data_IF_959035174506
#
_entry.id   IF_959035174506
#
_cell.length_a   1.000
_cell.length_b   1.000
_cell.length_c   1.000
_cell.angle_alpha   90.00
_cell.angle_beta   90.00
_cell.angle_gamma   90.00
#
_symmetry.space_group_name_H-M   'P 1'
#
loop_
_entity.id
_entity.type
_entity.pdbx_description
1 polymer ?
#
# COMPACT_ATOMS: atom_id res chain seq x y z
N UNK A 1 -1.28 -23.29 -25.07
CA UNK A 1 0.14 -22.73 -25.76
C UNK A 1 -0.31 -21.43 -26.27
N UNK A 2 0.32 -20.82 -25.41
CA UNK A 2 0.56 -19.11 -26.12
C UNK A 2 1.41 -19.09 -27.11
N UNK A 3 1.13 -18.47 -28.29
CA UNK A 3 1.29 -18.02 -29.66
C UNK A 3 2.48 -17.42 -29.31
N UNK A 4 3.50 -17.69 -29.44
CA UNK A 4 4.94 -16.45 -29.21
C UNK A 4 4.71 -15.52 -31.18
N UNK A 5 4.87 -14.23 -30.72
CA UNK A 5 4.57 -13.21 -31.93
C UNK A 5 5.84 -12.68 -32.69
N UNK A 6 6.12 -13.20 -33.89
CA UNK A 6 7.50 -13.25 -34.57
C UNK A 6 7.05 -12.06 -35.43
N UNK A 7 6.66 -11.14 -35.34
CA UNK A 7 6.31 -9.79 -36.12
C UNK A 7 7.51 -9.12 -36.45
N UNK A 8 7.88 -8.96 -37.52
CA UNK A 8 9.30 -8.31 -38.24
C UNK A 8 9.49 -7.24 -37.60
N UNK A 9 8.35 -6.03 -37.13
CA UNK A 9 8.85 -4.71 -37.42
C UNK A 9 8.50 -3.84 -35.89
N UNK A 10 8.69 -4.56 -34.48
CA UNK A 10 8.39 -3.98 -33.23
C UNK A 10 9.99 -3.55 -33.03
N UNK A 11 10.09 -2.18 -33.67
CA UNK A 11 11.53 -1.60 -33.09
C UNK A 11 11.21 -0.84 -31.66
N UNK A 12 11.62 -1.21 -30.88
CA UNK A 12 11.84 -0.35 -29.53
C UNK A 12 10.12 -0.07 -28.83
N UNK A 13 10.43 -0.57 -27.42
CA UNK A 13 9.66 -0.55 -26.44
C UNK A 13 8.34 -1.18 -26.81
N UNK A 14 7.67 -2.12 -26.09
CA UNK A 14 5.87 -2.10 -26.81
C UNK A 14 5.22 -0.91 -26.05
N UNK A 15 4.74 -0.08 -27.30
CA UNK A 15 4.06 1.21 -26.75
C UNK A 15 2.49 0.48 -26.28
N UNK A 16 2.42 0.58 -25.12
CA UNK A 16 1.04 0.52 -24.74
C UNK A 16 0.41 1.88 -24.72
N UNK A 17 -0.95 1.59 -24.73
CA UNK A 17 -1.89 2.90 -24.95
C UNK A 17 -2.40 3.83 -23.75
N UNK A 18 -2.09 2.78 -23.25
CA UNK A 18 -2.65 3.80 -21.65
C UNK A 18 -1.51 2.77 -20.03
N UNK A 19 -0.18 3.02 -20.06
CA UNK A 19 0.33 2.47 -19.10
C UNK A 19 0.36 2.46 -17.42
N UNK A 20 -0.23 2.21 -16.90
CA UNK A 20 -0.85 1.79 -15.70
C UNK A 20 0.15 2.01 -14.66
N UNK A 21 0.26 3.32 -13.95
CA UNK A 21 1.24 3.89 -12.92
C UNK A 21 0.49 3.19 -11.43
N UNK A 22 1.47 2.72 -10.63
CA UNK A 22 0.94 2.88 -9.17
C UNK A 22 0.72 4.30 -8.73
N UNK A 23 -0.65 4.24 -8.41
CA UNK A 23 -1.18 5.55 -7.99
C UNK A 23 -0.76 5.60 -6.24
N UNK A 24 -0.78 4.41 -5.51
CA UNK A 24 -0.60 3.98 -4.01
C UNK A 24 0.44 3.64 -3.59
N UNK A 25 1.37 4.36 -4.50
CA UNK A 25 3.20 3.75 -4.40
C UNK A 25 3.36 4.35 -3.24
N UNK A 26 2.80 5.74 -2.85
CA UNK A 26 3.40 6.80 -1.10
C UNK A 26 3.46 5.63 -0.24
N UNK A 27 1.54 5.23 -0.23
CA UNK A 27 1.76 4.43 1.02
C UNK A 27 2.51 3.26 1.43
N UNK A 28 2.70 2.53 0.10
CA UNK A 28 3.89 1.32 0.39
C UNK A 28 5.19 1.61 0.79
N UNK A 29 5.67 3.16 0.83
CA UNK A 29 7.06 3.79 0.71
C UNK A 29 6.98 4.49 1.91
N UNK A 30 6.10 4.69 3.36
CA UNK A 30 6.14 5.24 4.48
C UNK A 30 7.27 5.48 5.02
N UNK A 31 7.92 6.49 6.07
CA UNK A 31 8.88 5.90 6.67
C UNK A 31 9.02 5.24 7.74
N UNK A 32 7.38 4.86 8.03
CA UNK A 32 8.03 3.96 9.60
C UNK A 32 7.57 2.36 9.07
N UNK A 33 7.93 2.19 7.71
CA UNK A 33 7.97 1.00 7.03
C UNK A 33 9.30 -0.52 7.79
N UNK A 34 10.30 0.79 7.93
CA UNK A 34 11.27 0.44 8.76
C UNK A 34 11.68 0.10 10.04
N UNK A 35 10.56 0.54 10.86
CA UNK A 35 10.43 -0.13 12.17
C UNK A 35 9.54 -1.57 12.56
N UNK A 36 9.59 -2.16 11.76
CA UNK A 36 9.53 -3.39 11.90
C UNK A 36 10.19 -4.51 12.02
N UNK A 37 10.09 -5.89 12.78
CA UNK A 37 11.05 -6.59 12.50
C UNK A 37 10.75 -8.08 12.31
N UNK A 38 11.50 -9.00 11.10
CA UNK A 38 11.28 -10.06 10.95
C UNK A 38 11.35 -10.98 11.94
N UNK A 39 10.46 -12.46 12.03
CA UNK A 39 10.44 -12.80 13.14
C UNK A 39 10.75 -15.04 12.13
N UNK A 40 9.75 -14.90 11.11
CA UNK A 40 9.76 -15.59 10.42
C UNK A 40 9.35 -14.97 9.06
N UNK A 41 9.35 -16.18 8.14
CA UNK A 41 9.37 -15.75 6.49
C UNK A 41 7.72 -15.19 6.23
N UNK A 42 6.77 -15.23 7.11
CA UNK A 42 5.59 -14.88 7.05
C UNK A 42 5.09 -13.66 8.33
N UNK A 43 6.05 -13.82 9.31
CA UNK A 43 5.34 -13.17 10.34
C UNK A 43 6.25 -11.69 10.62
N UNK A 44 5.66 -10.09 10.90
CA UNK A 44 6.64 -9.38 11.16
C UNK A 44 5.81 -9.14 12.35
N UNK A 45 7.03 -8.07 13.22
CA UNK A 45 6.31 -7.65 14.58
C UNK A 45 6.42 -6.40 14.40
N UNK A 46 5.43 -5.45 15.19
CA UNK A 46 5.75 -3.68 15.19
C UNK A 46 5.59 -3.68 16.43
N UNK A 47 6.65 -2.57 16.78
CA UNK A 47 6.75 -2.20 18.26
C UNK A 47 5.47 -0.75 18.19
N UNK A 48 4.95 -1.11 19.96
CA UNK A 48 4.13 -0.26 20.12
C UNK A 48 4.38 0.20 21.43
N UNK A 49 4.40 1.37 21.73
CA UNK A 49 4.84 2.14 22.76
C UNK A 49 3.44 2.86 23.41
N UNK A 50 3.12 2.32 24.56
CA UNK A 50 1.66 2.36 25.57
C UNK A 50 2.87 3.89 26.52
N UNK A 51 2.12 4.82 26.72
CA UNK A 51 2.58 5.69 27.97
C UNK A 51 0.74 6.31 28.75
N UNK A 52 1.02 6.20 30.00
CA UNK A 52 -0.10 6.90 31.35
C UNK A 52 -0.22 7.99 30.77
N UNK A 53 -1.46 8.55 31.48
CA UNK A 53 -1.77 9.69 31.62
C UNK A 53 -0.85 10.63 32.16
N UNK A 54 -0.57 12.05 32.48
CA UNK A 54 -0.50 13.05 34.27
C UNK A 54 -1.40 12.61 35.14
N UNK A 55 -0.64 12.37 35.99
CA UNK A 55 -1.05 12.17 37.39
C UNK A 55 -1.36 13.28 38.64
N UNK A 56 -1.48 13.66 39.11
CA UNK A 56 -2.03 15.11 40.65
C UNK A 56 -0.67 14.72 41.28
N UNK A 57 0.42 15.90 41.21
CA UNK A 57 1.15 15.78 42.41
C UNK A 57 1.56 15.99 43.50
N UNK A 58 1.29 15.19 44.61
CA UNK A 58 1.56 15.74 46.06
C UNK A 58 2.54 16.46 46.66
N UNK A 59 2.36 17.40 46.58
CA UNK A 59 3.63 18.19 47.84
C UNK A 59 4.15 17.50 48.81
N UNK A 60 3.63 16.98 49.39
CA UNK A 60 3.79 16.41 51.15
C UNK A 60 4.22 15.36 50.69
N UNK A 61 4.54 14.58 49.51
CA UNK A 61 5.56 13.52 49.78
C UNK A 61 6.68 13.37 48.14
N UNK A 62 7.57 13.09 48.62
CA UNK A 62 8.74 12.74 47.41
C UNK A 62 8.14 11.95 46.54
N UNK A 63 7.83 12.27 45.72
CA UNK A 63 7.31 10.53 44.66
C UNK A 63 8.62 10.50 44.00
N UNK A 64 8.92 8.79 44.38
CA UNK A 64 9.83 8.33 43.63
C UNK A 64 8.95 7.73 42.10
N UNK A 65 10.07 8.18 41.30
CA UNK A 65 9.48 7.92 39.65
C UNK A 65 9.12 6.65 39.33
N UNK A 66 7.94 6.41 38.60
CA UNK A 66 7.93 4.78 38.62
C UNK A 66 7.79 4.82 36.70
N UNK A 67 8.20 3.47 36.20
CA UNK A 67 8.11 3.38 34.67
C UNK A 67 6.77 3.86 34.56
N UNK A 68 6.26 4.86 33.52
CA UNK A 68 4.95 5.32 32.88
C UNK A 68 4.72 4.75 31.72
N UNK A 69 5.81 3.91 30.98
CA UNK A 69 5.43 3.58 29.37
C UNK A 69 5.64 1.79 29.78
N UNK A 70 5.03 1.61 28.97
CA UNK A 70 5.29 -0.18 28.13
C UNK A 70 5.71 -0.11 26.87
N UNK A 71 6.32 -0.97 26.45
CA UNK A 71 6.68 -1.51 25.10
C UNK A 71 6.15 -2.65 24.78
N UNK A 72 5.77 -2.92 23.64
CA UNK A 72 4.97 -4.42 22.87
C UNK A 72 5.41 -4.60 21.66
N UNK A 73 5.91 -5.79 21.51
CA UNK A 73 5.99 -6.09 20.26
C UNK A 73 4.41 -6.98 19.62
N UNK A 74 3.74 -6.28 18.71
CA UNK A 74 2.79 -6.99 17.93
C UNK A 74 3.22 -7.97 16.72
N UNK A 75 2.37 -9.42 16.82
CA UNK A 75 2.68 -9.85 15.48
C UNK A 75 2.14 -9.92 14.86
N UNK A 76 2.01 -9.53 13.35
CA UNK A 76 1.55 -9.79 12.13
C UNK A 76 2.02 -10.58 11.08
N UNK A 77 1.07 -11.73 11.24
CA UNK A 77 1.10 -12.98 10.18
C UNK A 77 0.69 -11.75 8.62
N UNK A 78 1.94 -11.69 7.70
CA UNK A 78 1.36 -11.79 6.10
C UNK A 78 0.58 -12.77 5.38
N UNK A 79 -0.50 -12.56 5.24
CA UNK A 79 -1.37 -13.30 4.15
C UNK A 79 -1.57 -13.44 3.03
N UNK A 80 -0.64 -12.52 2.37
CA UNK A 80 -1.35 -12.33 0.87
C UNK A 80 0.39 -12.28 0.30
N UNK A 81 0.71 -13.64 -0.27
CA UNK A 81 1.70 -13.78 -0.87
C UNK A 81 1.97 -14.67 -2.59
N UNK A 82 2.14 -13.72 -3.14
CA UNK A 82 1.86 -13.91 -4.45
C UNK A 82 2.97 -14.06 -5.08
N UNK A 83 3.04 -14.80 -6.49
CA UNK A 83 4.44 -15.65 -6.82
C UNK A 83 3.74 -15.48 -8.62
N UNK A 84 4.59 -14.90 -9.33
CA UNK A 84 4.48 -14.76 -10.54
C UNK A 84 6.07 -15.31 -11.28
N UNK A 85 5.97 -16.28 -12.02
CA UNK A 85 7.15 -16.64 -12.82
C UNK A 85 6.54 -17.18 -14.29
N UNK A 86 7.61 -17.00 -15.47
CA UNK A 86 8.05 -17.36 -16.37
C UNK A 86 8.75 -17.78 -17.33
N UNK A 87 9.17 -18.83 -18.40
CA UNK A 87 9.67 -19.14 -18.68
C UNK A 87 9.82 -18.40 -19.91
N UNK A 88 11.40 -17.95 -20.83
CA UNK A 88 11.96 -17.26 -21.72
C UNK A 88 13.06 -18.13 -21.87
N UNK A 89 12.47 -18.20 -23.37
CA UNK A 89 13.63 -19.00 -24.39
C UNK A 89 14.58 -17.88 -24.93
N UNK A 90 16.39 -18.55 -24.89
CA UNK A 90 17.09 -17.50 -25.46
C UNK A 90 16.86 -17.31 -27.54
N UNK A 91 16.15 -18.16 -27.98
CA UNK A 91 16.28 -17.79 -29.66
C UNK A 91 14.59 -17.24 -29.33
N UNK A 92 13.77 -16.93 -28.74
CA UNK A 92 12.88 -16.35 -28.82
C UNK A 92 12.95 -15.15 -28.65
N UNK A 93 14.14 -14.54 -27.83
CA UNK A 93 14.69 -12.75 -27.60
C UNK A 93 14.94 -12.92 -29.15
N UNK A 94 16.16 -13.60 -29.50
CA UNK A 94 16.67 -12.71 -30.93
C UNK A 94 15.33 -13.04 -32.18
N UNK A 95 14.51 -14.05 -32.11
CA UNK A 95 13.83 -14.18 -33.34
C UNK A 95 12.74 -13.04 -33.14
N UNK A 96 12.27 -12.85 -31.63
CA UNK A 96 11.61 -11.92 -31.47
C UNK A 96 12.44 -10.08 -31.76
N UNK A 97 12.79 -9.76 -32.21
CA UNK A 97 13.94 -8.89 -32.17
C UNK A 97 14.19 -7.84 -30.52
N UNK A 98 14.18 -8.47 -30.04
CA UNK A 98 14.47 -8.46 -28.45
C UNK A 98 12.98 -7.88 -27.91
N UNK A 99 11.62 -8.18 -28.25
CA UNK A 99 10.66 -7.92 -27.87
C UNK A 99 10.21 -8.53 -26.57
N UNK A 100 10.57 -10.00 -26.50
CA UNK A 100 10.47 -11.32 -25.65
C UNK A 100 11.51 -11.40 -24.57
N UNK A 101 11.78 -9.67 -24.36
CA UNK A 101 13.58 -10.09 -23.81
C UNK A 101 12.30 -9.67 -22.07
N UNK A 102 13.62 -10.29 -21.38
CA UNK A 102 13.26 -10.39 -19.98
C UNK A 102 12.44 -9.04 -19.25
N UNK A 103 13.39 -8.02 -19.80
CA UNK A 103 12.84 -6.69 -19.38
C UNK A 103 11.47 -6.19 -19.86
N UNK A 104 11.52 -6.29 -21.31
CA UNK A 104 10.32 -6.10 -21.58
C UNK A 104 9.25 -6.65 -21.23
N UNK A 105 9.12 -8.31 -20.81
CA UNK A 105 8.16 -9.09 -20.27
C UNK A 105 7.92 -8.66 -19.00
N UNK A 106 9.31 -8.09 -18.17
CA UNK A 106 8.47 -7.89 -16.66
C UNK A 106 8.07 -6.52 -16.43
N UNK A 107 8.23 -5.56 -17.82
CA UNK A 107 7.25 -4.05 -17.45
C UNK A 107 6.35 -4.00 -17.73
N UNK A 108 5.79 -5.19 -18.82
CA UNK A 108 4.69 -5.24 -19.22
C UNK A 108 4.12 -5.35 -17.81
N UNK A 109 4.53 -6.76 -17.48
CA UNK A 109 3.99 -7.57 -16.37
C UNK A 109 3.68 -6.39 -15.28
N UNK A 110 4.32 -5.69 -15.13
CA UNK A 110 3.90 -4.78 -14.05
C UNK A 110 3.26 -3.94 -14.23
N UNK A 111 3.12 -3.09 -15.37
CA UNK A 111 1.98 -2.00 -15.57
C UNK A 111 0.32 -3.04 -16.16
N UNK A 112 0.65 -4.46 -16.11
CA UNK A 112 -0.63 -4.67 -16.95
C UNK A 112 -1.36 -5.44 -15.66
N UNK A 113 -0.54 -6.02 -14.62
CA UNK A 113 -1.11 -7.31 -13.57
C UNK A 113 -0.63 -6.79 -12.68
N UNK A 114 0.47 -6.25 -12.28
CA UNK A 114 1.29 -6.05 -10.93
C UNK A 114 0.52 -4.95 -10.25
N UNK A 115 0.99 -3.88 -11.13
CA UNK A 115 0.39 -2.35 -10.25
C UNK A 115 -1.16 -2.43 -9.81
N UNK A 116 -1.90 -2.60 -11.14
CA UNK A 116 -3.46 -2.82 -10.34
C UNK A 116 -3.64 -3.29 -9.18
N UNK A 117 -3.36 -4.80 -9.57
CA UNK A 117 -3.11 -5.54 -8.46
C UNK A 117 -3.07 -5.17 -7.04
N UNK A 118 -1.69 -4.40 -6.92
CA UNK A 118 -1.30 -3.72 -5.45
C UNK A 118 -2.39 -2.52 -5.17
N UNK A 119 -2.76 -2.15 -5.86
CA UNK A 119 -3.55 -0.94 -5.86
C UNK A 119 -4.94 -1.26 -5.54
N UNK A 120 -5.80 -2.18 -6.05
CA UNK A 120 -6.92 -3.06 -5.42
C UNK A 120 -6.85 -3.71 -4.55
N UNK A 121 -6.10 -4.28 -4.02
CA UNK A 121 -5.17 -4.70 -2.94
C UNK A 121 -5.50 -3.77 -1.28
N UNK A 122 -4.39 -2.98 -2.17
CA UNK A 122 -4.27 -1.35 -0.87
C UNK A 122 -5.62 -1.18 -0.50
N UNK A 123 -6.37 -0.97 -0.87
CA UNK A 123 -7.95 -0.13 -0.97
C UNK A 123 -8.50 -1.26 -0.49
N UNK A 124 -8.70 -2.27 -1.04
CA UNK A 124 -9.63 -3.31 -0.65
C UNK A 124 -8.94 -3.71 0.84
N UNK A 125 -8.34 -3.81 1.34
CA UNK A 125 -7.63 -4.21 2.45
C UNK A 125 -8.04 -2.92 3.93
N UNK A 126 -7.42 -1.69 3.27
CA UNK A 126 -7.92 -0.60 3.94
C UNK A 126 -9.52 -0.52 4.32
N UNK A 127 -10.34 -0.57 3.39
CA UNK A 127 -11.27 -0.60 3.63
C UNK A 127 -12.31 -1.74 5.08
N UNK A 128 -11.59 -3.08 4.33
CA UNK A 128 -12.00 -4.50 5.16
C UNK A 128 -11.24 -3.96 6.93
N UNK A 129 -10.03 -3.32 7.09
CA UNK A 129 -10.02 -3.03 8.21
C UNK A 129 -10.84 -1.77 8.85
N UNK A 130 -11.03 -0.95 7.95
CA UNK A 130 -11.85 0.36 8.53
C UNK A 130 -13.20 -0.24 8.76
N UNK A 131 -14.30 -1.49 8.13
CA UNK A 131 -15.08 -2.20 8.75
C UNK A 131 -15.07 -2.65 10.07
N UNK A 132 -13.66 -3.51 10.39
CA UNK A 132 -13.72 -4.09 11.40
C UNK A 132 -13.63 -3.38 12.19
N UNK A 133 -12.85 -2.31 12.23
CA UNK A 133 -12.85 -0.68 13.15
C UNK A 133 -14.24 -0.61 13.61
N UNK A 134 -15.43 -1.10 13.55
CA UNK A 134 -17.43 -0.54 13.13
C UNK A 134 -16.90 0.83 12.87
N UNK A 135 -16.48 1.48 12.11
CA UNK A 135 -16.41 2.45 11.52
C UNK A 135 -17.39 2.39 9.96
N UNK A 136 -18.04 3.42 10.04
CA UNK A 136 -18.79 3.41 9.45
C UNK A 136 -18.62 3.95 8.09
N UNK A 137 -18.42 3.75 6.76
CA UNK A 137 -17.98 4.76 5.33
C UNK A 137 -19.13 5.74 5.03
N UNK A 138 -18.93 6.88 4.47
CA UNK A 138 -19.77 7.71 3.95
C UNK A 138 -19.94 6.79 2.72
N UNK A 139 -21.33 6.60 2.23
CA UNK A 139 -22.11 6.33 1.42
C UNK A 139 -23.11 7.20 0.92
N UNK A 140 -22.72 8.07 0.43
CA UNK A 140 -23.03 9.31 -0.38
C UNK A 140 -23.23 8.92 -1.91
N UNK A 141 -24.40 8.91 -2.56
CA UNK A 141 -24.56 8.80 -4.40
C UNK A 141 -23.79 9.93 -5.16
N UNK A 142 -22.34 9.72 -5.33
CA UNK A 142 -21.79 11.11 -6.22
C UNK A 142 -22.26 11.13 -7.49
N UNK A 143 -22.66 12.41 -7.92
CA UNK A 143 -23.42 12.59 -9.20
C UNK A 143 -22.57 13.88 -9.51
N UNK A 144 -22.57 14.49 -10.75
CA UNK A 144 -22.31 15.51 -11.53
C UNK A 144 -22.07 16.47 -10.85
N UNK A 145 -23.63 16.49 -10.17
CA UNK A 145 -24.38 18.05 -9.60
C UNK A 145 -24.00 17.96 -8.01
N UNK A 146 -23.30 16.61 -7.47
CA UNK A 146 -23.41 17.48 -5.85
C UNK A 146 -22.00 16.81 -5.36
N UNK A 147 -20.72 16.30 -6.76
CA UNK A 147 -19.63 16.07 -6.28
C UNK A 147 -18.75 17.14 -5.39
N UNK A 148 -19.36 18.26 -6.02
CA UNK A 148 -18.44 19.57 -5.53
C UNK A 148 -18.77 19.63 -3.82
N UNK A 149 -19.82 19.42 -3.58
CA UNK A 149 -20.88 19.92 -2.40
C UNK A 149 -20.21 18.65 -1.28
N UNK A 150 -20.03 17.34 -1.90
CA UNK A 150 -19.54 16.49 -1.05
C UNK A 150 -17.88 16.00 -0.87
N UNK A 151 -17.19 16.91 -1.84
CA UNK A 151 -16.33 17.28 -1.31
C UNK A 151 -15.95 18.10 -0.39
N UNK A 152 -16.67 19.33 -0.54
CA UNK A 152 -16.08 20.37 0.63
C UNK A 152 -16.67 20.18 2.18
N UNK A 153 -17.86 19.28 1.60
CA UNK A 153 -18.53 18.08 3.36
C UNK A 153 -17.46 17.68 3.80
N UNK A 154 -16.46 16.67 2.86
CA UNK A 154 -15.25 15.54 3.26
C UNK A 154 -14.02 16.76 4.16
N UNK A 155 -14.26 17.75 2.97
CA UNK A 155 -12.83 18.40 3.15
C UNK A 155 -13.09 19.15 4.71
N UNK A 156 -14.17 19.83 5.16
CA UNK A 156 -14.34 20.56 6.36
C UNK A 156 -14.51 19.19 7.29
N UNK A 157 -14.80 18.21 7.32
CA UNK A 157 -14.92 16.83 8.13
C UNK A 157 -13.28 16.45 8.80
N UNK A 158 -12.50 16.31 7.95
CA UNK A 158 -11.01 16.54 7.56
C UNK A 158 -10.83 17.37 8.39
N UNK A 159 -10.81 18.51 8.20
CA UNK A 159 -10.53 20.11 9.17
C UNK A 159 -10.89 19.99 10.73
N UNK A 160 -11.77 19.64 10.74
CA UNK A 160 -12.60 19.76 12.02
C UNK A 160 -11.57 18.19 12.97
N UNK A 161 -11.39 17.17 12.38
CA UNK A 161 -10.87 16.40 12.75
C UNK A 161 -9.18 16.22 12.83
N UNK A 162 -9.14 17.79 12.74
CA UNK A 162 -7.79 18.11 12.81
C UNK A 162 -6.65 17.34 12.22
N UNK A 163 -7.01 16.88 11.06
CA UNK A 163 -6.59 16.03 10.02
C UNK A 163 -5.49 16.67 9.56
N UNK A 164 -4.37 16.01 8.49
CA UNK A 164 -3.01 16.26 8.37
C UNK A 164 -2.67 17.48 7.38
N UNK A 165 -4.17 18.66 7.07
CA UNK A 165 -3.72 19.96 6.69
C UNK A 165 -3.01 20.74 7.66
N UNK A 166 -3.19 20.51 8.85
CA UNK A 166 -2.70 21.11 9.94
C UNK A 166 -1.01 20.51 9.92
N UNK A 167 -0.54 19.49 9.42
CA UNK A 167 0.58 18.95 9.57
C UNK A 167 1.64 19.49 8.54
#
# INVERSE_FOLDING_TARGET
>A
MAAVNYAHAYQQALEQAWPYALYFGDLFNTPNNQKYRWVNARTIEIPTLETTGRVDSNRDTIATASRNYNNKWTPLTLQNERKWSTLVHPQDIDQTNMVASIGNITEVFNQEQKFPEMDVYCISKIYAEYQQLSQTPINDDITVDNILEVFDKMMLEMDEDLSLIHI
#
